data_IF_291037792064
#
_entry.id   IF_291037792064
#
_cell.length_a   1.000
_cell.length_b   1.000
_cell.length_c   1.000
_cell.angle_alpha   90.00
_cell.angle_beta   90.00
_cell.angle_gamma   90.00
#
_symmetry.space_group_name_H-M   'P 1'
#
loop_
_entity.id
_entity.type
_entity.pdbx_description
1 polymer ?
#
# COMPACT_ATOMS: atom_id res chain seq x y z
N UNK A 1 13.79 12.68 -29.81
CA UNK A 1 12.49 12.92 -29.76
C UNK A 1 11.83 12.61 -28.42
N UNK A 2 11.10 13.09 -27.80
CA UNK A 2 11.05 12.92 -26.41
C UNK A 2 10.38 11.98 -26.66
N UNK A 3 9.93 10.59 -25.90
CA UNK A 3 8.57 9.53 -26.18
C UNK A 3 7.70 10.33 -25.08
N UNK A 4 6.69 10.58 -25.56
CA UNK A 4 5.36 11.11 -24.89
C UNK A 4 5.26 10.54 -23.11
N UNK A 5 5.26 11.59 -22.35
CA UNK A 5 4.82 10.83 -21.21
C UNK A 5 3.14 10.48 -20.83
N UNK A 6 3.20 9.52 -19.78
CA UNK A 6 1.45 9.12 -20.04
C UNK A 6 0.34 9.97 -18.90
N UNK A 7 -0.50 10.06 -19.02
CA UNK A 7 -1.40 10.93 -18.07
C UNK A 7 -1.17 10.09 -16.54
N UNK A 8 -1.11 11.14 -15.37
CA UNK A 8 -1.04 9.65 -14.11
C UNK A 8 -2.38 9.08 -14.14
N UNK A 9 -3.52 9.56 -14.32
CA UNK A 9 -5.07 9.26 -14.44
C UNK A 9 -5.28 8.27 -15.38
N UNK A 10 -5.40 8.78 -16.70
CA UNK A 10 -5.86 8.08 -17.71
C UNK A 10 -4.93 7.44 -18.83
N UNK A 11 -3.87 7.50 -18.34
CA UNK A 11 -2.33 6.70 -18.52
C UNK A 11 -2.26 7.18 -20.64
N UNK A 12 -2.57 7.89 -20.89
CA UNK A 12 -3.07 8.66 -22.36
C UNK A 12 -1.45 9.40 -22.72
N UNK A 13 -1.20 9.45 -23.90
CA UNK A 13 0.16 10.36 -23.93
C UNK A 13 0.03 12.13 -23.74
N UNK A 14 0.59 12.49 -22.98
CA UNK A 14 0.34 13.83 -22.91
C UNK A 14 1.48 14.87 -23.08
N UNK A 15 1.30 15.97 -24.24
CA UNK A 15 2.21 16.96 -24.66
C UNK A 15 2.84 17.61 -23.92
N UNK A 16 2.37 18.16 -22.46
CA UNK A 16 2.85 18.67 -21.83
C UNK A 16 2.78 19.03 -20.20
N UNK A 17 3.19 19.58 -19.37
CA UNK A 17 2.08 19.87 -17.70
C UNK A 17 0.43 20.89 -18.41
N UNK A 18 -0.10 21.09 -17.42
CA UNK A 18 -1.58 21.22 -17.19
C UNK A 18 -2.67 20.14 -17.53
N UNK A 19 -3.76 20.79 -17.87
CA UNK A 19 -5.17 20.44 -18.03
C UNK A 19 -4.84 18.48 -19.19
N UNK A 20 -5.28 17.60 -18.92
CA UNK A 20 -4.95 16.83 -19.38
C UNK A 20 -6.32 16.34 -20.66
N UNK A 21 -5.93 17.00 -22.07
CA UNK A 21 -7.29 16.82 -23.02
C UNK A 21 -8.22 15.54 -22.82
N UNK A 22 -7.52 14.30 -22.25
CA UNK A 22 -8.55 13.20 -22.87
C UNK A 22 -9.52 13.59 -21.18
N UNK A 23 -8.85 13.43 -20.04
CA UNK A 23 -9.75 13.17 -18.99
C UNK A 23 -9.63 14.42 -17.88
N UNK A 24 -8.93 15.52 -18.60
CA UNK A 24 -8.65 16.89 -17.58
C UNK A 24 -8.29 16.77 -16.18
N UNK A 25 -7.71 15.88 -16.05
CA UNK A 25 -6.03 15.30 -14.63
C UNK A 25 -5.51 17.08 -14.78
N UNK A 26 -5.09 17.31 -13.91
CA UNK A 26 -4.44 18.16 -13.68
C UNK A 26 -2.57 17.47 -13.90
N UNK A 27 -1.70 17.59 -15.18
CA UNK A 27 -0.49 17.14 -14.66
C UNK A 27 0.62 17.93 -14.10
N UNK A 28 0.60 17.80 -12.88
CA UNK A 28 2.04 18.39 -12.82
C UNK A 28 3.51 18.23 -13.34
N UNK A 29 4.44 19.50 -13.49
CA UNK A 29 5.54 19.55 -14.16
C UNK A 29 6.18 18.60 -13.50
N UNK A 30 6.39 18.26 -12.17
CA UNK A 30 7.07 17.48 -12.00
C UNK A 30 6.90 16.09 -11.64
N UNK A 31 5.76 15.58 -12.40
CA UNK A 31 5.28 14.25 -13.17
C UNK A 31 6.06 14.10 -14.57
N UNK A 32 6.37 14.93 -14.61
CA UNK A 32 6.92 15.36 -16.60
C UNK A 32 8.37 14.68 -16.39
N UNK A 33 8.66 15.68 -15.28
CA UNK A 33 10.23 15.89 -15.73
C UNK A 33 11.28 14.95 -14.32
N UNK A 34 10.50 14.60 -13.36
CA UNK A 34 10.92 14.10 -11.98
C UNK A 34 11.24 12.33 -12.32
N UNK A 35 12.01 11.78 -11.76
CA UNK A 35 11.87 10.28 -11.71
C UNK A 35 10.78 10.02 -11.05
N UNK A 36 9.85 9.05 -11.77
CA UNK A 36 8.16 8.76 -11.25
C UNK A 36 8.20 7.14 -10.87
N UNK A 37 7.66 7.35 -9.86
CA UNK A 37 7.21 6.13 -8.96
C UNK A 37 5.64 5.89 -9.11
N UNK A 38 5.14 4.69 -9.49
CA UNK A 38 3.38 4.71 -9.40
C UNK A 38 3.09 3.79 -8.92
N UNK A 39 2.22 3.70 -8.00
CA UNK A 39 2.00 2.58 -7.12
C UNK A 39 0.10 2.31 -7.16
N UNK A 40 -0.14 1.11 -7.16
CA UNK A 40 -1.61 0.61 -7.04
C UNK A 40 -1.91 0.24 -5.98
N UNK A 41 -2.38 0.46 -4.66
CA UNK A 41 -3.04 -0.18 -3.50
C UNK A 41 -4.01 -0.84 -3.94
N UNK A 42 -4.32 -2.16 -3.43
CA UNK A 42 -5.64 -2.49 -3.58
C UNK A 42 -5.74 -3.70 -2.86
N UNK A 43 -6.82 -4.33 -2.35
CA UNK A 43 -7.92 -5.25 -1.30
C UNK A 43 -8.47 -5.02 -1.21
N UNK A 44 -9.20 -6.26 -0.71
CA UNK A 44 -10.63 -6.17 -0.04
C UNK A 44 -11.21 -5.09 0.71
N UNK A 45 -12.67 -4.73 1.10
CA UNK A 45 -13.21 -3.85 2.01
C UNK A 45 -12.59 -4.70 3.21
N UNK A 46 -12.04 -3.83 4.13
CA UNK A 46 -11.48 -3.69 5.48
C UNK A 46 -9.99 -4.62 5.18
N UNK A 47 -9.59 -5.18 4.84
CA UNK A 47 -7.82 -5.65 4.38
C UNK A 47 -6.94 -4.50 5.35
N UNK A 48 -6.93 -2.90 5.79
CA UNK A 48 -6.78 -2.20 6.39
C UNK A 48 -5.79 -1.13 5.47
N UNK A 49 -6.34 -1.17 4.02
CA UNK A 49 -5.65 -0.23 2.95
C UNK A 49 -6.04 1.13 3.38
N UNK A 50 -7.00 1.83 3.39
CA UNK A 50 -6.67 3.12 3.87
C UNK A 50 -6.27 3.48 5.32
N UNK A 51 -6.03 2.50 6.51
CA UNK A 51 -5.08 2.92 7.61
C UNK A 51 -3.46 2.73 7.23
N UNK A 52 -3.36 1.78 6.16
CA UNK A 52 -2.02 1.35 5.61
C UNK A 52 -1.62 2.88 4.74
N UNK A 53 -2.52 3.13 3.70
CA UNK A 53 -2.18 4.55 2.89
C UNK A 53 -1.93 5.72 4.26
N UNK A 54 -2.72 5.96 4.78
CA UNK A 54 -2.69 6.82 6.12
C UNK A 54 -0.91 6.93 6.74
N UNK A 55 -1.08 6.02 7.32
CA UNK A 55 0.76 5.55 7.83
C UNK A 55 1.86 5.77 7.09
N UNK A 56 1.36 5.16 5.97
CA UNK A 56 2.69 4.63 5.00
C UNK A 56 3.08 6.34 4.57
N UNK A 57 2.04 6.94 4.43
CA UNK A 57 2.77 7.97 3.63
C UNK A 57 3.16 9.30 4.67
N UNK A 58 2.35 9.07 5.60
CA UNK A 58 2.73 9.64 7.27
C UNK A 58 4.34 9.72 7.64
N UNK A 59 4.60 8.48 7.95
CA UNK A 59 6.34 8.09 8.03
C UNK A 59 7.07 8.22 6.80
N UNK A 60 6.86 8.11 5.59
CA UNK A 60 7.56 8.65 4.45
C UNK A 60 7.97 9.79 4.56
N UNK A 61 7.38 11.27 4.85
CA UNK A 61 7.30 12.34 5.30
C UNK A 61 8.10 12.26 6.69
N UNK A 62 8.38 11.74 7.40
CA UNK A 62 8.77 11.54 8.55
C UNK A 62 10.44 10.89 8.10
N UNK A 63 10.14 9.67 7.68
CA UNK A 63 11.90 9.31 6.78
C UNK A 63 12.20 10.27 6.14
N UNK A 64 11.71 10.74 4.98
CA UNK A 64 12.22 11.71 4.33
C UNK A 64 13.01 12.85 4.85
N UNK A 65 12.25 13.54 6.00
CA UNK A 65 13.32 14.44 6.46
C UNK A 65 14.41 14.07 7.33
N UNK A 66 14.09 13.20 7.88
CA UNK A 66 15.45 12.40 9.09
C UNK A 66 16.44 11.41 8.30
N UNK A 67 15.82 10.61 7.06
CA UNK A 67 17.54 10.19 6.52
C UNK A 67 17.98 10.89 5.52
N UNK A 68 16.63 11.81 4.48
CA UNK A 68 16.91 12.06 3.08
C UNK A 68 17.23 13.84 3.27
N UNK A 69 16.82 14.69 4.57
CA UNK A 69 16.66 16.45 4.30
C UNK A 69 16.05 16.59 3.61
N UNK A 70 15.05 16.12 3.01
CA UNK A 70 13.85 16.18 2.50
C UNK A 70 12.48 16.45 2.90
N UNK A 71 11.95 16.85 1.84
CA UNK A 71 9.91 17.09 2.37
C UNK A 71 9.35 16.86 1.54
N UNK A 72 8.33 15.93 1.74
CA UNK A 72 7.21 15.45 1.05
C UNK A 72 6.53 16.61 0.53
N UNK A 73 6.09 16.78 -0.23
CA UNK A 73 5.72 18.11 -0.90
C UNK A 73 4.19 18.21 -1.90
N UNK A 74 2.93 17.67 -1.55
CA UNK A 74 2.06 16.91 -2.45
C UNK A 74 1.96 18.09 -4.09
N UNK A 75 1.80 17.52 -5.06
CA UNK A 75 1.77 18.32 -6.20
C UNK A 75 0.60 17.45 -7.32
N UNK A 76 0.31 18.92 -8.34
CA UNK A 76 -1.03 18.77 -9.27
C UNK A 76 -2.18 18.82 -8.29
N UNK A 77 -3.55 18.22 -8.20
CA UNK A 77 -5.00 18.81 -7.65
C UNK A 77 -4.45 17.52 -6.30
N UNK A 78 -4.68 18.20 -5.14
CA UNK A 78 -4.57 17.89 -3.49
C UNK A 78 -5.68 18.17 -2.96
N UNK A 79 -6.35 18.98 -3.44
CA UNK A 79 -7.41 19.70 -2.65
C UNK A 79 -6.84 20.92 -1.12
N UNK A 80 -8.29 21.37 -1.09
CA UNK A 80 -7.73 21.75 0.02
C UNK A 80 -8.30 21.91 1.44
N UNK A 81 -7.83 21.88 2.80
CA UNK A 81 -8.90 21.15 3.83
C UNK A 81 -9.87 22.38 3.94
N UNK A 82 -11.32 21.53 4.23
CA UNK A 82 -12.38 22.00 4.48
C UNK A 82 -11.92 23.25 5.53
N UNK A 83 -13.08 24.39 5.43
CA UNK A 83 -12.89 25.27 6.23
C UNK A 83 -12.94 24.71 7.69
N UNK A 84 -13.78 23.50 7.76
CA UNK A 84 -14.32 23.01 9.54
C UNK A 84 -13.61 22.47 9.57
N UNK A 85 -12.51 21.64 8.99
CA UNK A 85 -10.89 21.14 9.39
C UNK A 85 -9.86 21.18 9.36
N UNK A 86 -9.94 22.86 8.62
CA UNK A 86 -8.65 23.28 8.96
C UNK A 86 -8.51 24.07 10.21
N UNK A 87 -9.69 24.74 10.93
CA UNK A 87 -9.58 25.57 12.00
C UNK A 87 -9.85 24.57 13.25
N UNK A 88 -9.83 23.07 12.97
CA UNK A 88 -9.36 21.72 14.18
C UNK A 88 -7.99 21.58 13.92
N UNK A 89 -7.59 21.07 12.70
CA UNK A 89 -6.97 20.03 12.35
C UNK A 89 -4.86 20.53 12.70
N UNK A 90 -4.19 19.86 13.16
CA UNK A 90 -2.89 20.14 13.41
C UNK A 90 -2.43 20.54 11.76
N UNK A 91 -1.39 21.45 11.85
CA UNK A 91 -0.88 22.47 10.88
C UNK A 91 -0.13 20.92 9.84
N UNK A 92 0.59 20.37 10.44
CA UNK A 92 1.12 19.25 9.18
C UNK A 92 0.10 18.66 8.24
N UNK A 93 -1.27 18.51 8.68
CA UNK A 93 -2.46 17.38 8.01
C UNK A 93 -2.65 18.30 6.06
N UNK A 94 -1.93 19.43 6.48
CA UNK A 94 -2.19 20.56 5.57
C UNK A 94 -0.96 20.60 4.06
N UNK A 95 -0.03 19.96 5.05
CA UNK A 95 1.68 19.88 4.28
C UNK A 95 1.53 18.92 3.65
N UNK A 96 0.58 17.75 3.99
CA UNK A 96 0.97 16.10 2.86
C UNK A 96 -0.18 16.16 2.04
N UNK A 97 -0.90 17.59 1.94
CA UNK A 97 -2.30 17.83 0.95
C UNK A 97 -4.03 17.54 1.48
N UNK A 98 -4.56 18.51 0.89
CA UNK A 98 -6.11 18.76 2.12
C UNK A 98 -7.04 17.41 1.47
N UNK A 99 -7.07 17.37 0.22
CA UNK A 99 -7.59 15.67 -0.23
C UNK A 99 -6.59 14.20 1.01
N UNK A 100 -5.67 14.08 0.93
CA UNK A 100 -5.15 13.31 1.63
C UNK A 100 -5.32 13.21 3.65
N UNK A 101 -5.17 14.53 3.42
CA UNK A 101 -5.78 14.72 4.99
C UNK A 101 -7.57 14.53 5.26
N UNK A 102 -8.16 15.31 4.50
CA UNK A 102 -9.34 14.62 4.71
C UNK A 102 -9.82 13.18 4.63
N UNK A 103 -9.52 12.51 4.21
CA UNK A 103 -9.60 10.89 3.57
C UNK A 103 -8.81 10.15 3.91
N UNK A 104 -8.10 10.53 4.76
CA UNK A 104 -7.20 9.26 5.56
C UNK A 104 -6.88 9.72 6.87
N UNK A 105 -6.04 11.37 7.03
CA UNK A 105 -5.29 11.42 8.51
C UNK A 105 -6.72 12.12 9.31
N UNK A 106 -7.56 12.60 9.19
CA UNK A 106 -9.18 13.16 9.91
C UNK A 106 -9.58 11.64 10.46
N UNK A 107 -10.27 11.01 9.72
CA UNK A 107 -10.23 9.59 9.99
C UNK A 107 -9.78 8.39 11.20
N UNK A 108 -8.12 8.88 10.88
CA UNK A 108 -7.35 8.09 11.99
C UNK A 108 -7.48 8.96 12.70
N UNK A 109 -7.17 10.01 13.11
CA UNK A 109 -6.73 10.60 14.18
C UNK A 109 -7.93 11.26 14.94
N UNK A 110 -8.93 11.30 14.34
CA UNK A 110 -10.04 12.60 15.09
C UNK A 110 -11.99 11.05 15.38
N UNK A 111 -11.22 10.19 13.93
CA UNK A 111 -11.85 9.11 14.48
C UNK A 111 -12.22 7.54 14.60
N UNK A 112 -10.81 8.01 15.45
CA UNK A 112 -10.28 6.70 16.42
C UNK A 112 -9.86 5.51 15.06
N UNK A 113 -9.52 5.52 14.20
CA UNK A 113 -9.66 4.51 13.24
C UNK A 113 -10.74 3.86 12.15
N UNK A 114 -11.90 4.57 12.98
CA UNK A 114 -13.17 4.04 11.84
C UNK A 114 -13.18 4.70 10.49
N UNK A 115 -12.27 4.23 9.74
CA UNK A 115 -12.25 4.63 8.34
C UNK A 115 -13.28 4.15 7.96
N UNK A 116 -14.60 4.60 7.15
CA UNK A 116 -15.18 4.37 6.27
C UNK A 116 -14.19 3.51 4.96
N UNK A 117 -14.78 2.66 3.99
CA UNK A 117 -14.48 1.82 3.34
C UNK A 117 -14.13 2.85 2.06
N UNK A 118 -12.94 2.64 1.38
CA UNK A 118 -12.74 3.59 0.14
C UNK A 118 -13.55 3.74 -0.86
N UNK A 119 -14.17 4.62 -1.38
CA UNK A 119 -15.28 5.13 -2.47
C UNK A 119 -15.00 4.53 -3.15
N UNK A 120 -15.92 4.20 -3.93
CA UNK A 120 -16.08 3.53 -5.59
C UNK A 120 -16.03 4.16 -6.65
N UNK A 121 -15.36 3.81 -7.42
CA UNK A 121 -15.68 4.50 -8.40
C UNK A 121 -17.03 4.92 -9.59
N UNK A 122 -17.86 5.06 -8.38
CA UNK A 122 -19.31 5.48 -8.96
C UNK A 122 -19.47 6.19 -10.37
N UNK A 123 -18.94 7.49 -9.97
CA UNK A 123 -18.65 8.89 -10.46
C UNK A 123 -17.44 9.45 -10.90
N UNK A 124 -16.62 9.06 -10.86
CA UNK A 124 -15.55 9.46 -11.02
C UNK A 124 -13.92 9.32 -11.65
N UNK A 125 -13.25 10.09 -12.29
CA UNK A 125 -11.98 9.77 -13.13
C UNK A 125 -10.93 9.18 -11.58
N UNK A 126 -10.31 7.96 -12.30
CA UNK A 126 -8.90 7.82 -11.16
C UNK A 126 -8.55 8.99 -11.27
N UNK A 127 -8.42 9.72 -9.22
CA UNK A 127 -7.67 10.72 -9.20
C UNK A 127 -6.61 10.42 -8.00
N UNK A 128 -5.23 9.90 -9.03
CA UNK A 128 -3.89 9.81 -8.35
C UNK A 128 -3.89 10.86 -6.98
N UNK A 129 -3.33 10.26 -5.92
CA UNK A 129 -2.60 11.07 -5.20
C UNK A 129 -0.78 11.81 -5.30
N UNK A 130 -0.42 12.29 -5.08
CA UNK A 130 1.01 12.91 -5.94
C UNK A 130 1.99 13.76 -5.36
N UNK A 131 2.85 13.10 -4.91
CA UNK A 131 3.59 13.97 -4.14
C UNK A 131 5.31 13.99 -4.83
N UNK A 132 5.75 15.10 -4.93
CA UNK A 132 7.51 15.22 -5.17
C UNK A 132 8.47 15.46 -3.88
N UNK A 133 9.39 15.07 -4.02
CA UNK A 133 10.36 15.13 -3.23
C UNK A 133 12.12 15.20 -4.22
N UNK A 134 12.88 15.23 -2.98
CA UNK A 134 14.04 15.10 -3.16
C UNK A 134 15.01 14.07 -2.54
N UNK A 135 15.65 13.10 -3.42
CA UNK A 135 17.10 12.24 -2.70
C UNK A 135 18.49 12.82 -3.38
N UNK A 136 19.07 13.40 -2.65
CA UNK A 136 20.53 13.44 -3.35
C UNK A 136 20.41 14.75 -4.47
N UNK A 137 19.87 15.36 -4.42
CA UNK A 137 19.29 16.47 -5.43
C UNK A 137 18.43 15.75 -6.46
N UNK A 138 18.50 14.55 -6.61
CA UNK A 138 17.43 14.29 -7.64
C UNK A 138 15.85 14.35 -7.87
N UNK A 139 15.31 15.20 -8.63
CA UNK A 139 14.00 15.29 -7.78
C UNK A 139 12.87 13.79 -8.38
N UNK A 140 11.90 13.60 -7.33
CA UNK A 140 11.09 12.34 -7.83
C UNK A 140 9.65 12.92 -7.62
N UNK A 141 9.06 12.10 -8.18
CA UNK A 141 7.19 12.09 -8.33
C UNK A 141 6.52 10.56 -7.48
N UNK A 142 6.22 10.71 -6.81
CA UNK A 142 5.33 9.64 -5.96
C UNK A 142 4.01 9.49 -6.58
N UNK A 143 3.59 8.55 -7.34
CA UNK A 143 1.83 8.72 -7.52
C UNK A 143 0.96 7.54 -6.63
N UNK A 144 0.28 7.89 -6.12
CA UNK A 144 -0.61 6.44 -4.92
C UNK A 144 -1.78 6.51 -5.83
N UNK A 145 -2.62 5.39 -5.94
CA UNK A 145 -3.97 5.32 -6.84
C UNK A 145 -4.27 4.23 -5.40
N UNK A 146 -5.59 4.98 -5.18
CA UNK A 146 -6.16 4.18 -4.06
C UNK A 146 -7.37 3.15 -4.62
N UNK A 147 -7.56 2.01 -4.65
CA UNK A 147 -8.58 1.22 -5.81
C UNK A 147 -9.36 0.72 -4.66
N UNK A 148 -10.50 0.48 -5.13
CA UNK A 148 -11.65 0.33 -4.09
C UNK A 148 -11.52 -1.18 -4.69
N UNK A 149 -11.69 -1.71 -3.61
CA UNK A 149 -11.46 -3.36 -3.25
C UNK A 149 -13.44 -4.09 -3.95
N UNK A 150 -14.02 -3.35 -3.70
CA UNK A 150 -15.37 -3.72 -4.36
C UNK A 150 -15.68 -3.64 -5.52
N UNK A 151 -14.51 -2.60 -6.34
CA UNK A 151 -14.61 -2.30 -7.69
C UNK A 151 -14.53 -3.49 -8.36
N UNK A 152 -13.45 -4.51 -7.79
CA UNK A 152 -13.01 -5.62 -8.34
C UNK A 152 -13.86 -6.73 -8.30
N UNK A 153 -14.51 -6.66 -7.42
CA UNK A 153 -15.62 -7.78 -7.05
C UNK A 153 -17.27 -7.62 -8.36
N UNK A 154 -17.26 -6.49 -8.06
CA UNK A 154 -18.72 -5.86 -9.02
C UNK A 154 -18.37 -5.31 -10.09
N UNK A 155 -16.99 -5.55 -11.15
CA UNK A 155 -16.71 -4.66 -12.39
C UNK A 155 -15.89 -5.81 -13.12
N UNK A 156 -15.93 -6.02 -14.27
CA UNK A 156 -15.06 -6.87 -15.30
C UNK A 156 -13.57 -6.85 -15.19
N UNK A 157 -12.96 -7.26 -15.23
CA UNK A 157 -11.49 -7.28 -15.18
C UNK A 157 -10.90 -6.71 -16.60
N UNK A 158 -11.68 -6.70 -17.90
CA UNK A 158 -11.70 -5.84 -18.59
C UNK A 158 -12.27 -4.41 -18.68
N UNK A 159 -12.88 -3.90 -17.42
CA UNK A 159 -13.36 -2.79 -17.33
C UNK A 159 -12.72 -1.46 -17.81
N UNK A 160 -12.36 -0.81 -18.65
CA UNK A 160 -11.56 0.51 -18.74
C UNK A 160 -10.98 1.35 -17.57
N UNK A 161 -11.88 1.35 -16.57
CA UNK A 161 -11.31 1.88 -15.04
C UNK A 161 -10.24 1.04 -14.61
N UNK A 162 -10.04 -0.21 -15.11
CA UNK A 162 -8.72 -0.69 -14.19
C UNK A 162 -7.53 -0.95 -15.63
N UNK A 163 -7.55 0.26 -16.32
CA UNK A 163 -6.56 0.74 -17.55
C UNK A 163 -5.14 1.01 -16.64
N UNK A 164 -5.54 1.35 -15.41
CA UNK A 164 -4.05 2.15 -14.27
C UNK A 164 -2.97 0.76 -14.11
N UNK A 165 -3.71 -0.80 -14.09
CA UNK A 165 -3.13 -1.50 -13.20
C UNK A 165 -2.08 -2.18 -14.89
N UNK A 166 -2.51 -1.62 -15.98
CA UNK A 166 -0.96 -1.90 -16.88
C UNK A 166 0.23 -0.93 -17.08
N UNK A 167 0.23 -0.07 -16.21
CA UNK A 167 1.28 1.11 -16.22
C UNK A 167 1.77 1.49 -15.01
N UNK A 168 1.52 0.95 -13.67
CA UNK A 168 1.78 1.23 -12.38
C UNK A 168 3.15 0.09 -11.97
N UNK A 169 4.26 0.80 -11.65
CA UNK A 169 5.78 0.19 -11.22
C UNK A 169 5.36 -1.00 -10.53
N UNK A 170 4.30 -0.58 -9.14
CA UNK A 170 3.97 -1.37 -8.66
C UNK A 170 2.42 -1.91 -7.92
N UNK A 171 2.09 -2.75 -7.93
CA UNK A 171 0.46 -3.69 -7.88
C UNK A 171 1.03 -3.68 -5.94
N UNK A 172 0.27 -3.37 -4.97
CA UNK A 172 0.44 -3.50 -4.11
C UNK A 172 -1.07 -4.36 -3.35
N UNK A 173 -0.89 -5.79 -3.15
CA UNK A 173 -2.17 -6.19 -2.90
C UNK A 173 -1.78 -6.70 -1.37
N UNK A 174 -2.84 -5.82 -0.36
CA UNK A 174 -2.72 -6.19 0.69
C UNK A 174 -4.04 -7.15 1.30
N UNK A 175 -3.31 -8.37 1.97
CA UNK A 175 -4.12 -9.47 2.82
C UNK A 175 -4.52 -9.71 4.47
N UNK A 176 -5.65 -9.23 4.75
CA UNK A 176 -5.50 -9.45 5.82
C UNK A 176 -5.79 -10.82 6.31
N UNK A 177 -4.59 -11.94 7.27
CA UNK A 177 -4.98 -12.94 7.67
C UNK A 177 -6.09 -13.40 7.99
N UNK A 178 -6.70 -12.66 8.56
CA UNK A 178 -8.43 -13.45 8.85
C UNK A 178 -9.29 -13.60 7.75
N UNK A 179 -8.99 -12.90 6.76
CA UNK A 179 -9.71 -13.59 5.41
C UNK A 179 -9.59 -14.09 4.52
N UNK A 180 -8.32 -14.97 4.66
CA UNK A 180 -8.21 -15.91 3.86
C UNK A 180 -8.25 -17.22 4.65
N UNK A 181 -9.42 -18.10 4.13
CA UNK A 181 -10.36 -19.52 4.87
C UNK A 181 -8.97 -20.39 5.73
N UNK A 182 -8.30 -20.62 4.48
CA UNK A 182 -7.48 -22.05 5.25
C UNK A 182 -6.33 -20.99 6.44
N UNK A 183 -6.22 -19.58 6.34
CA UNK A 183 -5.37 -18.93 7.52
C UNK A 183 -6.04 -18.45 8.87
N UNK A 184 -7.57 -18.49 8.84
CA UNK A 184 -8.56 -17.90 9.68
C UNK A 184 -9.03 -19.37 10.34
N UNK A 185 -9.04 -20.43 9.64
CA UNK A 185 -9.61 -21.62 10.32
C UNK A 185 -8.18 -22.15 11.05
N UNK A 186 -6.78 -21.97 10.59
CA UNK A 186 -5.80 -21.92 11.63
C UNK A 186 -5.74 -21.30 12.90
N UNK A 187 -6.13 -20.26 12.73
CA UNK A 187 -6.28 -19.36 13.97
C UNK A 187 -7.05 -19.22 14.67
N UNK A 188 -8.42 -19.45 14.52
CA UNK A 188 -9.82 -20.06 15.05
C UNK A 188 -9.46 -20.91 15.71
N UNK A 189 -8.91 -22.09 15.64
CA UNK A 189 -7.88 -22.89 16.59
C UNK A 189 -7.79 -22.85 17.94
N UNK A 190 -6.77 -21.20 17.98
CA UNK A 190 -5.86 -20.65 18.28
C UNK A 190 -6.20 -20.04 19.69
N UNK A 191 -7.02 -18.63 18.67
CA UNK A 191 -7.83 -17.35 19.21
C UNK A 191 -8.95 -17.25 18.87
N UNK A 192 -9.57 -16.18 19.69
CA UNK A 192 -10.79 -15.95 19.32
C UNK A 192 -10.55 -14.56 18.51
N UNK A 193 -11.32 -14.99 17.05
CA UNK A 193 -10.99 -14.07 16.11
C UNK A 193 -12.77 -13.09 15.80
N UNK A 194 -12.26 -12.45 15.27
CA UNK A 194 -13.79 -11.29 15.01
C UNK A 194 -14.12 -12.07 13.71
N UNK A 195 -15.37 -11.68 13.34
CA UNK A 195 -15.87 -12.50 11.92
C UNK A 195 -15.45 -11.66 10.59
N UNK A 196 -14.41 -12.21 10.16
CA UNK A 196 -14.18 -11.54 8.72
C UNK A 196 -14.89 -11.31 7.67
N UNK A 197 -15.55 -10.32 6.77
CA UNK A 197 -16.63 -10.58 5.99
C UNK A 197 -15.50 -10.11 4.75
N UNK A 198 -15.68 -10.90 3.72
CA UNK A 198 -14.69 -10.71 2.28
C UNK A 198 -13.44 -11.84 1.91
N UNK A 199 -13.43 -11.77 0.89
CA UNK A 199 -12.39 -13.32 0.81
C UNK A 199 -11.44 -12.30 -0.06
N UNK A 200 -9.87 -12.05 0.74
CA UNK A 200 -8.77 -11.49 -0.54
C UNK A 200 -8.54 -12.23 -1.24
N UNK A 201 -8.11 -13.65 -1.27
CA UNK A 201 -7.79 -14.10 -2.22
C UNK A 201 -8.99 -14.32 -3.64
N UNK A 202 -9.82 -13.93 -3.57
CA UNK A 202 -11.19 -13.74 -4.34
C UNK A 202 -10.22 -12.34 -5.48
N UNK A 203 -9.94 -11.62 -4.28
CA UNK A 203 -9.76 -10.00 -4.69
C UNK A 203 -8.24 -9.91 -5.51
N UNK A 204 -7.48 -10.75 -5.09
CA UNK A 204 -6.15 -10.77 -5.55
C UNK A 204 -6.46 -11.22 -7.05
N UNK A 205 -6.99 -12.77 -7.13
CA UNK A 205 -7.57 -12.98 -8.34
C UNK A 205 -8.00 -11.88 -9.57
N UNK A 206 -8.52 -10.81 -9.10
CA UNK A 206 -9.36 -9.84 -9.80
C UNK A 206 -8.67 -9.21 -10.18
N UNK A 207 -7.57 -8.94 -8.97
CA UNK A 207 -6.32 -7.80 -9.84
C UNK A 207 -5.09 -8.11 -10.52
N UNK A 208 -5.13 -9.60 -10.12
CA UNK A 208 -4.21 -9.96 -11.53
C UNK A 208 -4.98 -10.23 -13.01
N UNK A 209 -6.09 -10.77 -12.73
CA UNK A 209 -7.05 -10.94 -14.21
C UNK A 209 -7.00 -9.41 -14.50
N UNK A 210 -7.52 -8.60 -14.07
CA UNK A 210 -7.27 -7.24 -14.65
C UNK A 210 -6.22 -6.77 -15.37
N UNK A 211 -5.03 -6.85 -14.26
CA UNK A 211 -4.03 -6.79 -15.07
C UNK A 211 -3.63 -7.18 -16.08
N UNK A 212 -3.87 -8.48 -16.42
CA UNK A 212 -3.44 -9.32 -17.64
C UNK A 212 -3.93 -8.77 -19.00
N UNK A 213 -5.75 -8.42 -18.14
CA UNK A 213 -6.92 -8.27 -19.47
C UNK A 213 -6.13 -6.85 -19.90
N UNK A 214 -5.58 -6.00 -19.53
CA UNK A 214 -5.00 -4.95 -19.50
C UNK A 214 -3.55 -4.40 -19.83
N UNK A 215 -2.90 -5.64 -19.81
CA UNK A 215 -1.71 -5.78 -20.19
C UNK A 215 -1.05 -5.20 -21.46
N UNK A 216 0.07 -4.14 -21.41
CA UNK A 216 0.31 -3.95 -23.17
C UNK A 216 1.77 -4.30 -23.38
N UNK A 217 1.77 -4.58 -24.82
CA UNK A 217 3.01 -5.32 -24.99
C UNK A 217 4.31 -4.17 -25.27
N UNK A 218 5.47 -4.50 -24.65
CA UNK A 218 6.41 -3.91 -24.05
C UNK A 218 6.14 -2.35 -23.22
N UNK A 219 4.68 -3.01 -22.49
CA UNK A 219 4.42 -1.90 -21.04
C UNK A 219 5.56 -2.01 -20.00
N UNK A 220 5.62 -1.18 -18.68
CA UNK A 220 6.74 -1.23 -18.20
C UNK A 220 6.81 -1.81 -17.12
N UNK A 221 7.90 -2.35 -16.88
CA UNK A 221 8.21 -3.66 -15.89
C UNK A 221 7.42 -3.60 -14.44
N UNK A 222 6.35 -4.35 -14.11
CA UNK A 222 6.04 -4.14 -12.94
C UNK A 222 6.09 -4.81 -11.49
N UNK A 223 6.09 -4.48 -10.54
CA UNK A 223 5.92 -5.66 -9.65
C UNK A 223 5.10 -5.99 -8.64
N UNK A 224 4.93 -7.19 -8.17
CA UNK A 224 4.00 -7.19 -7.15
C UNK A 224 4.40 -7.39 -5.62
N UNK A 225 3.40 -6.51 -4.83
CA UNK A 225 4.03 -6.45 -3.54
C UNK A 225 2.63 -7.23 -2.73
N UNK A 226 2.75 -8.58 -2.56
CA UNK A 226 2.00 -9.25 -1.41
C UNK A 226 2.10 -8.77 0.41
N UNK A 227 0.94 -8.11 0.79
CA UNK A 227 1.13 -7.63 2.38
C UNK A 227 0.35 -8.06 3.24
N UNK A 228 0.78 -8.77 3.50
CA UNK A 228 0.19 -9.39 5.06
C UNK A 228 -0.25 -8.10 5.98
N UNK A 229 -1.23 -7.50 6.30
CA UNK A 229 -1.39 -5.99 6.41
C UNK A 229 -1.96 -5.71 8.37
N UNK A 230 -2.40 -7.33 8.73
CA UNK A 230 -2.86 -6.91 10.14
C UNK A 230 -1.81 -8.21 10.25
N UNK A 231 -0.32 -8.03 10.20
CA UNK A 231 0.92 -9.38 10.85
C UNK A 231 0.99 -9.02 12.12
N UNK A 232 0.72 -7.71 13.16
CA UNK A 232 0.54 -8.01 14.45
C UNK A 232 -0.37 -9.34 15.19
N UNK A 233 -1.75 -9.65 14.84
CA UNK A 233 -2.78 -10.68 14.71
C UNK A 233 -1.62 -11.69 14.66
N UNK A 234 -0.75 -12.28 13.38
CA UNK A 234 0.02 -13.09 13.78
C UNK A 234 1.20 -13.16 14.39
N UNK A 235 1.47 -11.87 15.44
CA UNK A 235 2.53 -11.87 16.18
C UNK A 235 1.92 -12.08 17.57
N UNK A 236 1.01 -12.33 17.24
CA UNK A 236 0.46 -13.23 19.04
C UNK A 236 0.24 -14.39 19.10
N UNK A 237 0.53 -14.74 18.18
CA UNK A 237 0.85 -16.53 17.88
C UNK A 237 2.26 -16.77 18.78
N UNK A 238 2.55 -16.15 19.04
CA UNK A 238 3.97 -16.27 19.53
C UNK A 238 3.22 -16.74 21.01
N UNK A 239 2.50 -16.02 22.28
CA UNK A 239 2.07 -16.35 23.49
C UNK A 239 0.37 -17.39 23.66
N UNK A 240 0.40 -18.07 22.18
CA UNK A 240 -0.75 -19.21 22.07
C UNK A 240 0.13 -20.73 22.82
N UNK A 241 1.76 -20.81 22.53
CA UNK A 241 2.56 -21.79 22.66
C UNK A 241 1.86 -23.02 22.11
N UNK A 242 1.80 -23.27 20.37
CA UNK A 242 1.21 -23.39 19.57
C UNK A 242 2.08 -24.33 18.70
N UNK A 243 2.55 -25.70 18.95
CA UNK A 243 3.08 -25.82 18.14
C UNK A 243 2.23 -26.38 16.41
N UNK A 244 3.15 -26.34 15.21
CA UNK A 244 4.06 -26.21 15.29
C UNK A 244 4.70 -24.27 15.19
N UNK A 245 3.42 -23.28 15.33
CA UNK A 245 3.80 -22.12 15.16
C UNK A 245 5.00 -21.69 16.17
N UNK A 246 5.32 -22.07 17.49
CA UNK A 246 6.41 -21.61 18.56
C UNK A 246 7.78 -21.99 17.87
N UNK A 247 7.53 -22.60 17.16
CA UNK A 247 9.15 -23.14 16.55
C UNK A 247 9.82 -22.07 15.23
N UNK A 248 8.83 -20.94 14.71
CA UNK A 248 8.91 -20.00 13.47
C UNK A 248 8.49 -18.48 14.20
N UNK A 249 8.02 -18.44 14.73
CA UNK A 249 7.36 -17.26 15.95
C UNK A 249 8.46 -16.35 16.60
N UNK A 250 8.82 -17.91 17.23
CA UNK A 250 9.88 -17.49 18.54
C UNK A 250 11.37 -17.37 18.30
N UNK A 251 11.35 -17.77 16.74
CA UNK A 251 13.69 -17.45 16.46
C UNK A 251 13.89 -16.05 17.13
N UNK A 252 14.80 -16.06 17.27
CA UNK A 252 15.73 -15.61 17.61
C UNK A 252 16.22 -14.71 16.38
N UNK A 253 15.82 -13.60 16.12
CA UNK A 253 16.45 -12.39 15.13
C UNK A 253 15.56 -12.43 13.75
N UNK A 254 14.23 -13.25 13.75
CA UNK A 254 13.69 -13.27 12.77
C UNK A 254 13.27 -11.62 12.00
N UNK A 255 13.45 -11.80 10.68
CA UNK A 255 13.15 -10.18 10.35
C UNK A 255 11.29 -10.14 10.54
N UNK A 256 10.59 -10.86 10.55
CA UNK A 256 9.46 -10.67 11.05
C UNK A 256 8.93 -10.17 12.89
N UNK A 257 10.41 -10.00 13.28
CA UNK A 257 10.00 -9.51 14.63
C UNK A 257 10.33 -8.61 15.11
N UNK A 258 10.82 -7.57 13.31
CA UNK A 258 11.85 -6.42 13.83
C UNK A 258 11.66 -5.43 12.78
N UNK A 259 11.45 -4.31 13.01
CA UNK A 259 11.19 -3.30 11.86
C UNK A 259 12.63 -2.33 11.77
N UNK A 260 12.95 -2.56 10.46
CA UNK A 260 14.34 -1.62 10.29
C UNK A 260 13.57 -0.44 9.54
N UNK A 261 12.71 -0.03 9.35
CA UNK A 261 11.91 0.80 7.58
C UNK A 261 12.91 2.42 8.22
N UNK A 262 12.69 3.06 9.48
CA UNK A 262 13.03 3.68 9.47
C UNK A 262 14.74 4.13 10.31
N UNK A 263 14.96 2.79 10.29
CA UNK A 263 16.58 2.97 10.99
C UNK A 263 17.88 3.47 9.71
N UNK A 264 17.21 2.50 8.52
CA UNK A 264 18.47 2.41 7.59
C UNK A 264 17.48 3.75 6.30
N UNK A 265 18.82 4.65 5.32
CA UNK A 265 18.30 5.39 4.90
C UNK A 265 17.59 4.60 3.27
N UNK A 266 18.03 3.59 3.35
CA UNK A 266 17.55 2.93 1.81
C UNK A 266 16.77 1.35 2.42
N UNK A 267 16.13 0.45 1.49
CA UNK A 267 15.77 -0.65 2.01
C UNK A 267 16.95 -1.59 2.19
N UNK A 268 16.60 -2.31 3.41
CA UNK A 268 17.52 -3.72 3.50
C UNK A 268 17.46 -4.67 2.59
N UNK A 269 18.06 -5.15 1.35
CA UNK A 269 17.49 -6.03 0.79
C UNK A 269 18.06 -7.38 1.49
N UNK A 270 18.95 -7.45 1.95
CA UNK A 270 19.24 -8.81 2.61
C UNK A 270 17.96 -9.39 3.57
N UNK A 271 17.55 -8.43 4.80
CA UNK A 271 16.40 -8.16 5.65
C UNK A 271 15.00 -8.47 4.79
N UNK A 272 15.10 -7.68 4.05
CA UNK A 272 13.64 -7.49 3.24
C UNK A 272 13.41 -8.97 2.45
N UNK A 273 15.26 -10.00 1.59
CA UNK A 273 14.76 -11.43 1.14
C UNK A 273 14.51 -12.79 2.21
N UNK A 274 15.49 -12.34 3.88
CA UNK A 274 14.91 -13.00 5.02
C UNK A 274 13.33 -13.26 5.21
N UNK A 275 12.48 -11.73 5.64
CA UNK A 275 11.12 -11.82 5.23
C UNK A 275 10.40 -12.28 4.53
N UNK A 276 10.73 -12.36 3.21
CA UNK A 276 10.31 -12.84 2.17
C UNK A 276 10.17 -14.23 2.03
N UNK A 277 11.14 -14.68 2.57
CA UNK A 277 11.46 -16.50 3.19
C UNK A 277 10.76 -17.10 3.84
N UNK A 278 10.60 -16.15 5.59
CA UNK A 278 10.04 -16.21 7.02
C UNK A 278 8.68 -16.70 6.25
N UNK A 279 7.78 -15.47 5.63
CA UNK A 279 6.45 -15.52 5.31
C UNK A 279 5.91 -16.43 4.41
N UNK A 280 7.01 -17.20 3.41
CA UNK A 280 6.62 -18.41 2.44
C UNK A 280 6.27 -19.36 3.49
N UNK A 281 7.90 -19.59 4.61
CA UNK A 281 7.63 -20.86 5.66
C UNK A 281 6.35 -20.53 6.23
N UNK A 282 5.94 -19.69 6.63
CA UNK A 282 4.63 -19.19 7.54
C UNK A 282 3.25 -19.29 6.59
N UNK A 283 2.96 -19.02 5.44
CA UNK A 283 1.86 -19.66 5.09
C UNK A 283 1.88 -20.79 4.55
N UNK A 284 3.02 -21.61 4.14
CA UNK A 284 3.26 -22.91 3.93
C UNK A 284 2.19 -23.59 4.76
N UNK A 285 2.52 -23.15 6.38
CA UNK A 285 2.10 -24.13 7.54
C UNK A 285 0.89 -23.43 7.42
N UNK A 286 0.00 -22.54 7.55
CA UNK A 286 -1.25 -21.94 7.52
C UNK A 286 -2.11 -21.92 6.53
N UNK A 287 -1.57 -23.20 5.92
CA UNK A 287 -1.98 -23.92 4.44
C UNK A 287 -2.78 -22.28 3.39
N UNK A 288 -1.67 -21.50 3.41
CA UNK A 288 -1.55 -20.34 2.49
C UNK A 288 -1.03 -20.39 0.83
N UNK A 289 -1.35 -21.47 0.61
CA UNK A 289 -0.50 -21.94 -0.84
C UNK A 289 -1.07 -21.64 -2.11
N UNK A 290 -2.64 -21.38 -1.77
CA UNK A 290 -3.04 -20.71 -2.99
C UNK A 290 -3.01 -19.03 -3.07
N UNK A 291 -2.12 -18.31 -2.16
CA UNK A 291 -1.71 -16.78 -2.19
C UNK A 291 -0.56 -16.80 -3.22
N UNK A 292 0.63 -17.90 -2.89
CA UNK A 292 1.51 -18.12 -3.38
C UNK A 292 1.17 -18.24 -4.88
N UNK A 293 0.70 -19.61 -5.56
CA UNK A 293 -0.03 -19.95 -6.71
C UNK A 293 -0.26 -18.75 -7.61
N UNK A 294 -1.04 -17.77 -6.97
CA UNK A 294 -2.12 -16.86 -7.37
C UNK A 294 -0.70 -15.54 -8.18
N UNK A 295 0.10 -15.23 -6.84
CA UNK A 295 0.86 -14.50 -7.14
C UNK A 295 2.36 -15.53 -8.72
N UNK A 296 2.58 -16.56 -8.46
CA UNK A 296 3.13 -17.03 -9.40
C UNK A 296 2.78 -17.26 -10.56
N UNK A 297 1.76 -17.80 -10.51
CA UNK A 297 0.68 -17.58 -11.77
C UNK A 297 0.55 -15.89 -12.75
N UNK A 298 0.98 -15.13 -11.55
CA UNK A 298 0.80 -13.34 -12.67
C UNK A 298 2.64 -13.41 -13.22
N UNK A 299 2.92 -14.28 -13.36
CA UNK A 299 4.58 -14.16 -14.07
C UNK A 299 4.93 -12.60 -13.90
N UNK A 300 4.75 -12.04 -12.49
CA UNK A 300 5.46 -10.65 -12.08
C UNK A 300 6.37 -10.98 -11.45
N UNK A 301 7.42 -10.67 -10.94
CA UNK A 301 8.31 -10.13 -9.94
C UNK A 301 7.40 -10.02 -8.74
N UNK A 302 7.56 -10.95 -8.08
CA UNK A 302 6.69 -10.40 -6.32
C UNK A 302 7.35 -10.57 -5.22
N UNK A 303 7.29 -10.53 -4.06
CA UNK A 303 8.27 -10.53 -3.06
C UNK A 303 6.61 -10.15 -2.02
N UNK A 304 6.67 -11.30 -0.94
CA UNK A 304 5.99 -10.74 0.78
C UNK A 304 6.77 -9.87 1.33
N UNK A 305 5.29 -9.58 1.91
CA UNK A 305 5.60 -8.05 3.20
C UNK A 305 5.02 -8.35 4.00
N UNK A 306 5.29 -8.17 4.95
CA UNK A 306 4.26 -7.84 6.24
C UNK A 306 4.24 -6.54 7.01
N UNK A 307 2.90 -6.20 7.07
CA UNK A 307 2.75 -4.86 8.18
C UNK A 307 1.73 -5.19 8.97
N UNK A 308 1.81 -4.04 9.50
CA UNK A 308 0.62 -3.56 11.01
C UNK A 308 0.53 -2.17 10.97
N UNK A 309 -0.31 -1.51 10.49
CA UNK A 309 -0.50 -0.08 10.32
C UNK A 309 -0.49 0.45 11.93
N UNK A 310 -1.39 -0.39 12.73
CA UNK A 310 -1.65 0.40 13.86
C UNK A 310 -0.69 -0.22 15.32
N UNK A 311 -0.19 -1.36 14.60
CA UNK A 311 0.53 -1.74 15.54
C UNK A 311 -0.22 -3.12 17.12
N UNK A 312 -1.46 -2.43 16.78
CA UNK A 312 -2.32 -3.10 17.76
C UNK A 312 -3.07 -4.23 17.67
N UNK A 313 -3.26 -4.93 17.68
CA UNK A 313 -4.04 -6.59 17.49
C UNK A 313 -5.81 -5.76 17.82
N UNK A 314 -6.49 -6.28 16.69
CA UNK A 314 -7.82 -5.99 16.94
C UNK A 314 -8.77 -6.71 17.94
N UNK A 315 -9.30 -5.59 19.05
CA UNK A 315 -9.99 -6.44 20.17
C UNK A 315 -10.23 -5.54 21.72
N UNK A 316 -8.70 -4.79 21.09
CA UNK A 316 -8.96 -3.23 22.32
C UNK A 316 -9.65 -2.36 21.96
N UNK A 317 -10.69 -2.01 22.57
CA UNK A 317 -11.63 -0.81 21.97
C UNK A 317 -10.62 0.55 21.97
N UNK A 318 -10.77 1.46 20.68
CA UNK A 318 -9.78 2.81 20.43
C UNK A 318 -8.41 2.12 20.29
N UNK A 319 -8.01 2.95 19.62
CA UNK A 319 -6.37 3.58 19.59
C UNK A 319 -6.14 3.58 21.35
N UNK A 320 -5.13 2.30 21.65
CA UNK A 320 -4.86 2.47 23.48
C UNK A 320 -4.00 3.37 23.45
N UNK A 321 -4.39 4.02 25.06
CA UNK A 321 -3.84 5.44 25.32
C UNK A 321 -2.07 5.06 25.34
N UNK A 322 -1.52 4.28 24.80
CA UNK A 322 -0.14 4.51 24.09
C UNK A 322 0.04 4.87 22.98
N UNK A 323 -0.77 5.06 22.13
CA UNK A 323 -0.91 5.78 20.25
C UNK A 323 -0.22 4.49 19.50
N UNK A 324 -0.29 5.09 18.42
CA UNK A 324 -0.26 4.11 16.98
C UNK A 324 1.18 3.46 16.99
N UNK A 325 1.80 2.17 16.99
CA UNK A 325 3.29 1.60 16.83
C UNK A 325 3.34 1.00 15.68
N UNK A 326 3.42 1.84 14.49
CA UNK A 326 3.48 0.94 13.23
C UNK A 326 4.27 -0.14 12.83
N UNK A 327 4.46 -1.03 12.46
CA UNK A 327 5.53 -2.16 12.29
C UNK A 327 5.41 -2.51 10.57
N UNK A 328 6.97 -1.63 9.70
CA UNK A 328 7.23 -2.65 8.53
C UNK A 328 6.10 -1.57 7.82
N UNK A 329 5.75 -0.82 7.45
CA UNK A 329 4.45 -0.20 6.59
C UNK A 329 5.42 0.38 5.73
N UNK A 330 6.87 0.90 5.62
CA UNK A 330 7.44 1.32 4.55
C UNK A 330 8.33 0.51 3.61
N UNK A 331 8.19 -0.79 4.23
CA UNK A 331 9.17 -1.44 3.70
C UNK A 331 8.59 -1.72 1.86
N UNK A 332 7.30 -1.92 1.42
CA UNK A 332 7.18 -2.26 0.09
C UNK A 332 7.45 -1.10 -0.57
N UNK A 333 7.23 0.07 -0.21
CA UNK A 333 7.55 1.36 -0.69
C UNK A 333 8.79 1.02 -1.09
N UNK A 334 9.55 1.50 0.29
CA UNK A 334 10.92 1.63 0.08
C UNK A 334 11.87 0.55 -1.28
N UNK A 335 11.64 -0.44 -1.02
CA UNK A 335 11.76 -1.58 -1.98
C UNK A 335 11.59 -0.62 -3.03
N UNK A 336 10.74 -0.66 -3.69
CA UNK A 336 10.26 0.13 -5.19
C UNK A 336 10.85 1.29 -5.54
N UNK A 337 11.16 2.17 -4.71
CA UNK A 337 11.84 3.61 -4.64
C UNK A 337 13.32 2.79 -4.72
N UNK A 338 14.18 2.33 -3.87
CA UNK A 338 15.43 1.80 -4.18
C UNK A 338 15.70 0.82 -5.51
N UNK A 339 14.70 0.16 -6.04
CA UNK A 339 14.56 -0.89 -7.24
C UNK A 339 14.48 0.26 -8.44
N UNK A 340 13.86 1.34 -8.27
CA UNK A 340 13.04 2.22 -9.40
C UNK A 340 14.62 3.58 -8.94
N UNK A 341 15.84 3.47 -8.57
CA UNK A 341 16.91 3.92 -8.14
C UNK A 341 16.35 5.44 -7.80
N UNK A 342 15.56 5.42 -6.83
CA UNK A 342 15.37 6.53 -5.74
C UNK A 342 16.33 6.68 -4.99
N UNK A 343 16.17 5.75 -4.01
CA UNK A 343 17.19 5.56 -2.95
C UNK A 343 18.21 5.05 -3.41
N UNK A 344 20.00 5.54 -3.48
CA UNK A 344 20.53 4.84 -3.70
C UNK A 344 21.60 4.67 -2.32
#
# INVERSE_FOLDING_TARGET
MNTPCPCPSCFRPVTGPGRCDNCGQVVPVEWLTSLRVSIAMTGARSSGKSVTIAVMITQLADFLVDQHKSFLTPVGDVGQLSPELAGEAPAWFASLGGRFAETYLAPLYHQRGLMQGTARLESGQLQPMMWSFRVQDRPCCLALIDAAGEDFQDLQPSDPRFSYLAYVDLVVSLIDPLKVPQIAAVLAGMMNLPSGSGDDLAVLHRVLQSRQAHRVNGGPPQALALVLSKFDVLQQLKDVQASPFDSIMMRPGAAMRRDPSLKTPTYDEIDGALLDAEIRGLLELMHGKALLNAAEASQMPFQLYASAALGVAPGTDALGKGGMSPFRVLDFLKATLTRRGVFQ
#
